data_IF_982000266611
#
_entry.id   IF_982000266611
#
_cell.length_a   1.000
_cell.length_b   1.000
_cell.length_c   1.000
_cell.angle_alpha   90.00
_cell.angle_beta   90.00
_cell.angle_gamma   90.00
#
_symmetry.space_group_name_H-M   'P 1'
#
loop_
_entity.id
_entity.type
_entity.pdbx_description
1 polymer ?
#
# COMPACT_ATOMS: atom_id res chain seq x y z
N UNK A 1 -0.65 -14.69 11.75
CA UNK A 1 -0.42 -13.66 10.10
C UNK A 1 0.43 -12.81 10.48
N UNK A 2 1.28 -12.76 9.47
CA UNK A 2 1.88 -11.93 9.61
C UNK A 2 1.70 -10.32 9.34
N UNK A 3 2.47 -9.85 9.79
CA UNK A 3 1.71 -8.56 9.94
C UNK A 3 1.54 -7.66 8.67
N UNK A 4 0.83 -6.98 7.99
CA UNK A 4 0.83 -6.16 6.65
C UNK A 4 2.08 -5.56 6.48
N UNK A 5 2.36 -5.04 5.23
CA UNK A 5 3.37 -4.23 5.00
C UNK A 5 2.69 -3.14 4.49
N UNK A 6 3.17 -1.55 5.42
CA UNK A 6 2.60 -0.50 5.17
C UNK A 6 3.46 0.32 4.50
N UNK A 7 3.01 0.91 3.70
CA UNK A 7 3.56 2.13 2.96
C UNK A 7 2.58 3.15 2.59
N UNK A 8 3.25 4.28 3.43
CA UNK A 8 2.54 5.46 3.07
C UNK A 8 2.89 6.51 2.00
N UNK A 9 2.23 6.56 1.31
CA UNK A 9 1.84 7.61 0.05
C UNK A 9 1.94 9.18 0.41
N UNK A 10 2.76 9.92 0.10
CA UNK A 10 2.98 11.42 0.33
C UNK A 10 3.61 11.67 -1.12
N UNK A 11 3.18 13.07 -0.98
CA UNK A 11 3.60 13.93 -2.43
C UNK A 11 5.11 13.89 -2.91
N UNK A 12 6.40 13.85 -2.04
CA UNK A 12 7.87 13.98 -1.78
C UNK A 12 8.49 12.93 -2.58
N UNK A 13 7.61 12.08 -2.88
CA UNK A 13 8.31 10.71 -3.70
C UNK A 13 7.89 10.44 -4.66
N UNK A 14 8.80 9.80 -6.04
CA UNK A 14 7.70 9.50 -6.92
C UNK A 14 7.16 8.52 -7.43
N UNK A 15 6.10 8.14 -8.29
CA UNK A 15 5.22 7.17 -8.27
C UNK A 15 5.83 6.12 -8.72
N UNK A 16 6.35 5.99 -9.50
CA UNK A 16 7.30 5.37 -9.97
C UNK A 16 8.15 3.98 -8.72
N UNK A 17 8.48 4.84 -8.14
CA UNK A 17 9.26 4.09 -6.57
C UNK A 17 8.02 3.21 -5.96
N UNK A 18 7.01 3.76 -5.73
CA UNK A 18 5.37 3.37 -5.17
C UNK A 18 5.17 1.47 -5.67
N UNK A 19 5.45 2.04 -7.10
CA UNK A 19 4.84 0.87 -8.11
C UNK A 19 5.98 -0.10 -8.23
N UNK A 20 7.19 0.19 -8.00
CA UNK A 20 8.09 -0.68 -8.32
C UNK A 20 8.38 -1.37 -6.96
N UNK A 21 8.32 -1.01 -5.96
CA UNK A 21 8.13 -1.25 -4.53
C UNK A 21 7.03 -2.96 -3.96
N UNK A 22 5.67 -2.12 -4.86
CA UNK A 22 4.76 -2.91 -4.77
C UNK A 22 4.74 -4.40 -5.39
N UNK A 23 4.98 -3.92 -6.38
CA UNK A 23 4.88 -5.52 -7.88
C UNK A 23 6.52 -6.64 -6.82
N UNK A 24 7.32 -5.96 -6.86
CA UNK A 24 8.81 -6.23 -6.10
C UNK A 24 8.22 -7.53 -4.79
N UNK A 25 7.40 -6.61 -3.76
CA UNK A 25 6.53 -7.09 -2.98
C UNK A 25 5.78 -8.36 -3.57
N UNK A 26 4.55 -8.38 -3.98
CA UNK A 26 3.80 -9.48 -4.40
C UNK A 26 4.62 -10.34 -5.28
N UNK A 27 6.13 -10.04 -5.64
CA UNK A 27 6.81 -10.99 -6.70
C UNK A 27 7.49 -11.80 -5.13
N UNK A 28 8.05 -10.94 -4.25
CA UNK A 28 9.18 -11.97 -3.35
C UNK A 28 7.63 -12.90 -2.40
N UNK A 29 6.21 -12.44 -2.20
CA UNK A 29 5.45 -13.06 -1.58
C UNK A 29 5.15 -14.79 -2.04
N UNK A 30 5.14 -14.55 -3.52
CA UNK A 30 4.92 -15.50 -4.68
C UNK A 30 6.17 -16.29 -4.63
N UNK A 31 7.52 -16.01 -4.08
CA UNK A 31 8.60 -16.76 -4.66
C UNK A 31 8.87 -17.21 -2.56
N UNK A 32 8.18 -16.54 -2.11
CA UNK A 32 7.97 -17.35 -0.30
C UNK A 32 7.24 -18.24 0.34
N UNK A 33 7.42 -19.23 0.84
CA UNK A 33 5.89 -20.24 1.63
C UNK A 33 5.03 -18.83 2.51
N UNK A 34 5.19 -17.43 2.82
CA UNK A 34 4.61 -16.45 2.97
C UNK A 34 3.24 -16.02 1.83
N UNK A 35 2.47 -16.75 0.87
CA UNK A 35 1.66 -15.79 0.05
C UNK A 35 0.80 -15.07 0.50
N UNK A 36 0.31 -15.01 1.82
CA UNK A 36 -0.75 -13.78 2.30
C UNK A 36 -0.38 -12.58 2.82
N UNK A 37 1.05 -12.14 2.44
CA UNK A 37 1.16 -10.61 3.24
C UNK A 37 0.69 -9.94 2.03
N UNK A 38 -0.31 -8.91 2.95
CA UNK A 38 -0.78 -7.59 2.38
C UNK A 38 -0.10 -6.31 2.25
N UNK A 39 -0.17 -6.01 1.38
CA UNK A 39 0.08 -4.46 0.69
C UNK A 39 -0.76 -3.15 1.98
N UNK A 40 -0.43 -2.28 2.32
CA UNK A 40 -1.13 -1.42 3.07
C UNK A 40 -0.75 -0.19 2.62
N UNK A 41 -1.17 0.62 1.88
CA UNK A 41 -1.16 1.86 1.16
C UNK A 41 -1.89 3.18 1.71
N UNK A 42 -1.31 4.06 2.39
CA UNK A 42 -2.26 5.09 3.50
C UNK A 42 -2.10 6.32 3.10
N UNK A 43 -2.68 7.43 3.37
CA UNK A 43 -2.65 8.94 3.45
C UNK A 43 -2.20 9.37 4.98
N UNK A 44 -1.77 8.56 6.43
CA UNK A 44 -2.03 8.93 7.49
C UNK A 44 -0.50 9.86 7.89
N UNK A 45 -1.05 10.70 8.14
CA UNK A 45 0.49 12.07 8.92
C UNK A 45 1.28 10.96 9.01
N UNK A 46 2.74 11.54 8.97
CA UNK A 46 3.83 11.00 9.63
C UNK A 46 3.79 10.97 11.25
N UNK A 47 3.90 10.29 11.97
CA UNK A 47 4.35 10.05 13.17
C UNK A 47 5.48 10.55 13.61
N UNK A 48 5.26 12.04 14.34
CA UNK A 48 6.49 12.46 14.81
C UNK A 48 7.53 11.92 15.24
N UNK A 49 8.31 11.37 14.92
CA UNK A 49 9.34 10.88 15.47
C UNK A 49 9.90 11.76 16.89
N UNK A 50 10.27 11.12 17.87
CA UNK A 50 10.82 11.66 19.30
C UNK A 50 12.50 11.91 18.40
N UNK A 51 12.68 13.15 18.30
CA UNK A 51 14.02 13.83 18.00
C UNK A 51 14.54 12.46 19.21
N UNK A 52 16.13 12.01 18.91
CA UNK A 52 17.07 11.61 20.02
C UNK A 52 17.72 12.95 20.39
N UNK A 53 17.31 12.88 21.88
CA UNK A 53 18.53 13.76 22.47
C UNK A 53 19.79 13.30 22.84
N UNK A 54 20.76 13.91 21.17
CA UNK A 54 21.60 13.53 21.58
C UNK A 54 22.46 15.03 21.39
N UNK A 55 22.97 14.87 23.14
CA UNK A 55 23.74 16.36 22.85
C UNK A 55 24.94 16.41 22.31
N UNK A 56 25.31 17.68 22.75
CA UNK A 56 26.38 18.47 21.82
C UNK A 56 26.14 19.35 20.89
N UNK A 57 26.51 20.68 21.12
CA UNK A 57 26.57 21.55 20.57
C UNK A 57 27.05 21.78 19.20
N UNK A 58 25.70 21.51 18.42
CA UNK A 58 25.64 21.49 16.90
C UNK A 58 24.40 22.76 16.83
N UNK A 59 25.47 24.01 16.25
CA UNK A 59 23.87 25.77 16.27
C UNK A 59 23.27 24.71 15.84
N UNK A 60 21.35 24.94 16.29
CA UNK A 60 20.29 24.54 15.40
C UNK A 60 19.96 25.00 14.54
N UNK A 61 19.78 24.35 13.35
CA UNK A 61 19.30 25.40 11.71
C UNK A 61 17.82 25.73 12.25
N UNK A 62 17.59 26.84 12.27
CA UNK A 62 16.25 27.35 12.57
C UNK A 62 15.34 27.16 11.99
N UNK A 63 14.28 26.46 12.54
CA UNK A 63 13.23 25.91 12.05
C UNK A 63 12.18 26.98 11.16
N UNK A 64 12.38 26.33 9.50
CA UNK A 64 11.39 26.91 8.65
C UNK A 64 10.40 26.84 8.56
N UNK A 65 9.56 27.44 9.97
CA UNK A 65 8.23 27.73 9.78
C UNK A 65 7.80 28.82 8.43
N UNK A 66 8.27 28.00 7.66
CA UNK A 66 7.23 28.71 5.94
C UNK A 66 5.44 28.59 6.55
N UNK A 67 5.25 29.97 6.12
CA UNK A 67 3.77 30.05 6.63
C UNK A 67 2.62 29.38 6.03
N UNK A 68 2.19 28.61 6.73
CA UNK A 68 1.51 27.56 5.79
C UNK A 68 0.26 28.15 5.32
N UNK A 69 0.43 28.05 3.63
CA UNK A 69 -0.29 28.23 2.99
C UNK A 69 -1.65 27.70 3.62
N UNK A 70 -3.07 28.35 3.05
CA UNK A 70 -4.12 27.79 3.29
C UNK A 70 -4.55 26.60 2.35
N UNK A 71 -3.72 25.63 2.78
CA UNK A 71 -3.98 24.57 1.87
C UNK A 71 -4.91 23.30 2.60
N UNK A 72 -5.22 22.22 1.67
CA UNK A 72 -5.92 21.39 2.37
C UNK A 72 -5.03 20.44 2.88
N UNK A 73 -5.07 19.79 3.95
CA UNK A 73 -4.26 18.94 4.48
C UNK A 73 -3.37 17.82 4.17
N UNK A 74 -2.16 17.71 3.80
CA UNK A 74 -1.32 17.04 3.44
C UNK A 74 -2.13 15.34 3.35
N UNK A 75 -2.60 14.72 4.32
CA UNK A 75 -3.34 13.08 3.91
C UNK A 75 -4.65 13.85 3.06
N UNK A 76 -5.04 14.54 2.72
CA UNK A 76 -6.16 14.63 1.68
C UNK A 76 -5.78 14.81 0.38
N UNK A 77 -4.65 16.02 0.19
CA UNK A 77 -4.02 16.38 -0.74
C UNK A 77 -3.29 14.83 -1.81
N UNK A 78 -2.50 14.43 -0.82
CA UNK A 78 -2.27 12.92 -1.22
C UNK A 78 -3.33 11.58 -1.94
N UNK A 79 -4.59 11.73 -1.54
CA UNK A 79 -5.94 10.79 -1.82
C UNK A 79 -5.66 10.23 -3.21
N UNK A 80 -6.24 11.83 -3.80
CA UNK A 80 -5.63 11.58 -5.51
C UNK A 80 -4.54 10.65 -6.20
N UNK A 81 -3.68 10.68 -5.68
CA UNK A 81 -2.44 9.68 -5.89
C UNK A 81 -2.40 8.54 -4.74
N UNK A 82 -2.56 8.40 -4.23
CA UNK A 82 -2.95 7.19 -3.52
C UNK A 82 -3.37 6.28 -4.50
N UNK A 83 -5.01 6.51 -5.04
CA UNK A 83 -5.29 5.72 -5.92
C UNK A 83 -4.85 5.74 -6.96
N UNK A 84 -3.77 6.76 -7.43
CA UNK A 84 -3.15 6.54 -8.79
C UNK A 84 -2.07 5.75 -8.73
N UNK A 85 -1.74 5.38 -7.96
CA UNK A 85 -0.73 4.46 -7.27
C UNK A 85 -1.61 3.31 -7.80
N UNK A 86 -2.07 3.18 -6.55
CA UNK A 86 -2.82 1.35 -6.38
C UNK A 86 -3.57 0.98 -7.70
N UNK A 87 -4.09 1.80 -8.62
CA UNK A 87 -4.70 1.31 -9.63
C UNK A 87 -3.47 0.88 -10.95
N UNK A 88 -2.22 1.46 -10.84
CA UNK A 88 -0.96 1.51 -12.36
C UNK A 88 -0.44 -0.01 -11.28
N UNK A 89 -0.68 -0.10 -9.98
CA UNK A 89 -0.08 -1.88 -9.39
C UNK A 89 -0.83 -2.44 -9.81
N UNK A 90 -2.44 -2.51 -9.47
CA UNK A 90 -3.15 -3.50 -10.25
C UNK A 90 -3.08 -3.36 -11.60
N UNK A 91 -3.08 -2.99 -12.58
CA UNK A 91 -2.61 -2.81 -14.18
C UNK A 91 -1.35 -3.68 -14.20
N UNK A 92 -0.17 -3.25 -13.94
CA UNK A 92 1.22 -3.70 -13.96
C UNK A 92 1.48 -5.28 -13.24
N UNK A 93 0.38 -5.50 -12.15
CA UNK A 93 0.44 -6.74 -11.83
C UNK A 93 -0.29 -7.74 -12.89
N UNK A 94 -1.54 -7.58 -13.17
CA UNK A 94 -2.28 -7.97 -14.11
C UNK A 94 -1.32 -8.70 -15.22
N UNK A 95 -0.28 -7.46 -15.73
CA UNK A 95 0.57 -7.88 -17.17
C UNK A 95 1.69 -8.61 -16.91
N UNK A 96 2.14 -8.81 -15.69
CA UNK A 96 3.35 -9.48 -15.02
C UNK A 96 2.95 -10.93 -14.97
N UNK A 97 1.89 -11.18 -14.34
CA UNK A 97 0.94 -12.74 -14.02
C UNK A 97 0.72 -12.80 -15.81
N UNK A 98 0.21 -12.44 -16.53
CA UNK A 98 0.13 -13.15 -17.93
C UNK A 98 1.43 -14.13 -18.24
N UNK A 99 2.69 -13.28 -17.92
CA UNK A 99 3.96 -13.84 -18.40
C UNK A 99 4.55 -15.60 -17.53
N UNK A 100 3.80 -15.61 -16.27
CA UNK A 100 3.81 -16.47 -15.67
C UNK A 100 3.14 -17.75 -15.10
N UNK A 101 2.12 -17.29 -15.07
CA UNK A 101 0.81 -18.16 -14.62
C UNK A 101 -0.79 -18.43 -15.16
N UNK A 102 -0.14 -19.58 -15.99
CA UNK A 102 -1.10 -19.52 -17.11
C UNK A 102 -2.11 -20.49 -16.70
N UNK A 103 -2.82 -20.55 -15.17
CA UNK A 103 -3.35 -22.05 -15.12
C UNK A 103 -5.04 -21.35 -14.82
N UNK A 104 -5.52 -22.17 -16.00
CA UNK A 104 -7.02 -22.47 -16.20
C UNK A 104 -7.34 -20.97 -17.64
N UNK A 105 -6.67 -20.22 -18.05
CA UNK A 105 -7.00 -19.09 -18.90
C UNK A 105 -7.36 -18.35 -18.68
N UNK A 106 -7.73 -18.06 -16.81
CA UNK A 106 -8.39 -16.83 -16.42
C UNK A 106 -7.17 -16.33 -15.21
N UNK A 107 -6.88 -14.90 -15.35
CA UNK A 107 -6.10 -14.17 -14.64
C UNK A 107 -6.14 -13.53 -13.66
N UNK A 108 -6.55 -13.30 -12.33
CA UNK A 108 -7.05 -13.01 -11.17
C UNK A 108 -6.54 -11.86 -10.87
N UNK A 109 -6.95 -10.34 -10.74
CA UNK A 109 -6.23 -9.52 -9.78
C UNK A 109 -6.31 -9.47 -8.29
N UNK A 110 -5.30 -8.75 -7.88
CA UNK A 110 -5.46 -8.10 -6.62
C UNK A 110 -6.83 -7.80 -5.70
N UNK A 111 -7.02 -8.53 -4.68
CA UNK A 111 -8.09 -8.12 -3.60
C UNK A 111 -8.17 -6.76 -3.34
N UNK A 112 -9.05 -5.95 -2.98
CA UNK A 112 -9.01 -4.36 -2.43
C UNK A 112 -9.92 -4.30 -1.60
N UNK A 113 -9.76 -4.02 -0.32
CA UNK A 113 -10.09 -3.06 0.55
C UNK A 113 -9.60 -2.08 1.07
N UNK A 114 -10.65 -0.92 1.06
CA UNK A 114 -10.63 0.80 1.26
C UNK A 114 -11.10 0.90 2.91
N UNK A 115 -10.52 1.68 3.52
CA UNK A 115 -10.94 2.65 4.59
C UNK A 115 -10.70 3.88 4.31
N UNK A 116 -11.91 4.47 5.28
CA UNK A 116 -11.79 6.37 5.10
C UNK A 116 -12.36 6.32 6.29
N UNK A 117 -10.95 7.25 7.36
CA UNK A 117 -11.20 7.42 8.44
C UNK A 117 -11.11 8.60 8.73
N UNK A 118 -10.80 9.34 10.30
CA UNK A 118 -10.44 10.68 10.54
C UNK A 118 -9.59 10.36 11.59
N UNK A 119 -8.64 11.04 11.91
CA UNK A 119 -7.88 11.38 12.98
C UNK A 119 -8.36 12.71 13.67
N UNK A 120 -8.29 12.30 14.93
CA UNK A 120 -8.66 14.00 15.81
C UNK A 120 -7.17 14.72 15.82
N UNK A 121 -7.55 15.96 15.35
CA UNK A 121 -6.35 16.91 15.72
C UNK A 121 -5.42 16.82 17.20
N UNK A 122 -4.50 16.12 17.51
CA UNK A 122 -3.58 16.14 18.48
C UNK A 122 -3.71 17.72 18.16
N UNK A 123 -3.71 18.28 20.01
CA UNK A 123 -3.57 19.94 20.54
C UNK A 123 -2.24 19.84 20.37
N UNK A 124 -1.70 20.65 20.68
CA UNK A 124 -0.62 21.06 20.19
C UNK A 124 -0.09 20.92 21.63
N UNK A 125 1.05 20.34 22.32
CA UNK A 125 1.81 19.82 23.14
C UNK A 125 2.44 21.14 23.32
N UNK A 126 1.91 21.82 24.16
CA UNK A 126 2.57 23.43 24.42
C UNK A 126 3.31 22.89 25.47
N UNK A 127 4.55 23.54 25.43
CA UNK A 127 5.90 23.12 26.60
C UNK A 127 5.49 23.96 27.96
N UNK A 128 5.97 22.96 28.78
CA UNK A 128 5.61 23.08 30.26
C UNK A 128 5.93 23.75 31.12
N UNK A 129 5.67 24.93 30.43
CA UNK A 129 6.35 26.17 31.50
C UNK A 129 5.03 26.55 32.09
N UNK A 130 3.75 27.27 31.77
CA UNK A 130 2.58 27.99 31.87
C UNK A 130 1.28 27.35 31.65
N UNK A 131 1.50 25.98 31.93
CA UNK A 131 -0.09 24.90 31.75
C UNK A 131 -1.13 25.59 32.24
N UNK A 132 -0.65 25.56 34.10
CA UNK A 132 -2.29 25.66 34.41
C UNK A 132 -3.30 27.04 34.27
N UNK A 133 -2.75 28.18 33.94
CA UNK A 133 -3.24 29.75 33.44
C UNK A 133 -3.70 29.53 31.98
N UNK A 134 -2.84 28.65 30.90
CA UNK A 134 -3.35 28.57 29.89
C UNK A 134 -4.46 27.62 29.73
N UNK A 135 -4.69 26.65 30.79
CA UNK A 135 -5.63 25.37 30.65
C UNK A 135 -6.91 26.06 31.12
N UNK A 136 -6.74 26.97 32.10
CA UNK A 136 -8.02 27.87 32.79
C UNK A 136 -8.29 29.07 32.17
N UNK A 137 -7.57 29.63 31.25
CA UNK A 137 -8.04 30.13 30.19
C UNK A 137 -8.93 29.74 28.72
N UNK A 138 -8.27 28.25 28.30
CA UNK A 138 -8.58 27.75 27.51
C UNK A 138 -10.46 26.68 27.68
N UNK A 139 -10.46 26.88 29.53
CA UNK A 139 -11.98 26.07 29.74
C UNK A 139 -13.14 27.33 29.55
N UNK A 140 -12.31 28.41 30.23
CA UNK A 140 -13.54 29.45 30.34
C UNK A 140 -13.55 30.07 29.14
N UNK A 141 -12.74 30.02 28.23
CA UNK A 141 -13.20 30.54 26.93
C UNK A 141 -14.17 29.59 26.17
N UNK A 142 -13.98 28.31 26.66
CA UNK A 142 -15.05 26.80 25.89
C UNK A 142 -16.35 27.10 26.74
N UNK A 143 -16.26 27.33 28.12
CA UNK A 143 -17.41 27.72 28.70
C UNK A 143 -18.09 28.79 28.34
N UNK A 144 -17.37 29.77 27.93
CA UNK A 144 -18.39 31.26 27.30
C UNK A 144 -19.51 31.09 26.01
N UNK A 145 -19.73 30.20 26.05
CA UNK A 145 -20.10 29.66 24.95
C UNK A 145 -20.39 30.71 22.75
N UNK A 146 -19.37 31.80 23.68
CA UNK A 146 -19.32 32.64 22.30
C UNK A 146 -18.13 32.43 21.29
N UNK A 147 -17.15 30.79 21.70
CA UNK A 147 -16.85 30.72 20.73
C UNK A 147 -17.00 29.00 20.80
N UNK A 148 -17.49 28.65 20.09
CA UNK A 148 -17.45 26.93 19.74
C UNK A 148 -16.02 26.42 19.38
N UNK A 149 -15.60 25.18 20.37
CA UNK A 149 -14.80 24.61 20.16
C UNK A 149 -14.74 23.87 18.61
N UNK A 150 -13.97 24.65 17.51
CA UNK A 150 -13.78 23.76 16.52
C UNK A 150 -13.13 22.75 16.55
N UNK A 151 -14.02 21.65 16.35
CA UNK A 151 -13.14 20.21 16.42
C UNK A 151 -12.81 19.89 15.03
N UNK A 152 -11.28 19.71 14.62
CA UNK A 152 -10.97 19.73 13.43
C UNK A 152 -10.20 18.01 13.30
N UNK A 153 -10.79 17.54 12.42
CA UNK A 153 -10.52 16.24 12.04
C UNK A 153 -9.29 16.02 11.13
N UNK A 154 -8.82 15.04 10.91
CA UNK A 154 -7.72 15.23 9.62
C UNK A 154 -8.29 14.04 9.34
N UNK A 155 -9.24 13.71 7.84
CA UNK A 155 -9.50 12.41 7.31
C UNK A 155 -8.38 11.71 6.42
N UNK A 156 -8.13 10.56 6.68
CA UNK A 156 -6.96 9.35 5.82
C UNK A 156 -7.72 8.68 4.94
N UNK A 157 -7.14 8.01 4.36
CA UNK A 157 -7.65 6.89 3.38
C UNK A 157 -6.73 5.66 3.67
N UNK A 158 -6.67 4.02 3.56
CA UNK A 158 -6.33 3.07 3.89
C UNK A 158 -6.85 2.29 2.25
N UNK A 159 -5.67 1.71 1.65
CA UNK A 159 -6.28 0.64 0.87
C UNK A 159 -5.15 -0.78 0.85
N UNK A 160 -6.07 -1.67 1.31
CA UNK A 160 -5.47 -2.71 1.26
C UNK A 160 -5.50 -3.93 0.04
N UNK A 161 -4.01 -4.62 -0.34
CA UNK A 161 -3.82 -5.42 -1.89
C UNK A 161 -3.15 -6.58 -1.27
N UNK A 162 -4.55 -7.34 -1.23
CA UNK A 162 -3.74 -8.67 -1.35
C UNK A 162 -4.27 -9.84 -2.28
N UNK A 163 -3.74 -11.05 -2.94
CA UNK A 163 -3.87 -11.85 -3.74
C UNK A 163 -5.35 -12.79 -2.87
N UNK A 164 -4.94 -12.73 -1.64
CA UNK A 164 -6.27 -13.55 -1.51
C UNK A 164 -7.10 -13.02 -0.84
N UNK A 165 -8.21 -13.45 -0.56
CA UNK A 165 -9.61 -12.86 0.19
C UNK A 165 -8.78 -12.67 1.65
N UNK A 166 -8.67 -11.61 2.49
CA UNK A 166 -9.02 -11.66 3.58
C UNK A 166 -10.13 -11.80 4.15
N UNK A 167 -9.89 -12.27 5.98
CA UNK A 167 -10.80 -12.67 6.52
C UNK A 167 -11.17 -11.60 7.14
N UNK A 168 -12.81 -11.80 6.84
CA UNK A 168 -13.71 -10.58 7.55
C UNK A 168 -13.86 -10.09 9.07
N UNK A 169 -12.98 -10.67 10.03
CA UNK A 169 -12.59 -10.20 11.15
C UNK A 169 -11.60 -8.95 11.13
N UNK A 170 -10.65 -9.02 10.20
CA UNK A 170 -9.50 -8.02 9.68
C UNK A 170 -10.16 -6.90 8.75
N UNK A 171 -10.95 -7.17 7.87
CA UNK A 171 -11.90 -6.24 6.99
C UNK A 171 -12.58 -5.78 7.22
N UNK A 172 -13.57 -5.95 8.56
CA UNK A 172 -14.94 -5.25 9.26
C UNK A 172 -14.66 -3.66 8.84
N UNK A 173 -14.32 -3.37 9.22
CA UNK A 173 -13.83 -1.62 8.77
C UNK A 173 -13.75 -1.20 7.08
N UNK A 174 -13.50 -2.21 6.26
CA UNK A 174 -13.47 -1.65 4.84
C UNK A 174 -14.11 -1.98 4.01
N UNK A 175 -14.63 -1.53 3.17
CA UNK A 175 -15.26 -1.84 2.15
C UNK A 175 -14.79 -2.96 0.98
N UNK A 176 -14.81 -4.19 0.86
CA UNK A 176 -14.37 -4.77 -0.06
C UNK A 176 -14.58 -4.56 -1.42
N UNK A 177 -13.76 -4.69 -2.51
CA UNK A 177 -13.66 -4.64 -4.27
C UNK A 177 -13.21 -5.92 -5.01
N UNK A 178 -14.39 -6.39 -5.21
CA UNK A 178 -13.61 -7.45 -6.64
C UNK A 178 -12.81 -7.35 -7.01
N UNK A 179 -11.62 -8.22 -7.28
CA UNK A 179 -10.75 -8.52 -8.15
C UNK A 179 -11.12 -8.19 -9.74
N UNK A 180 -10.37 -7.73 -10.77
CA UNK A 180 -10.28 -7.48 -11.98
C UNK A 180 -10.46 -8.70 -12.71
N UNK A 181 -11.47 -9.38 -13.10
CA UNK A 181 -10.36 -11.26 -13.96
C UNK A 181 -10.35 -9.96 -15.17
N UNK A 182 -9.10 -10.38 -15.93
CA UNK A 182 -8.78 -10.63 -17.52
C UNK A 182 -8.91 -12.39 -17.89
N UNK A 183 -9.89 -12.11 -19.08
CA UNK A 183 -10.16 -13.71 -19.99
C UNK A 183 -8.96 -13.33 -20.77
N UNK A 184 -8.23 -14.28 -20.85
CA UNK A 184 -7.02 -14.13 -22.31
C UNK A 184 -7.92 -14.70 -23.27
N UNK A 185 -7.69 -14.03 -24.98
CA UNK A 185 -8.27 -14.39 -26.05
C UNK A 185 -8.02 -15.48 -26.08
N UNK A 186 -9.06 -16.30 -26.97
CA UNK A 186 -8.92 -17.54 -27.46
C UNK A 186 -7.66 -18.36 -28.05
N UNK A 187 -7.09 -17.09 -28.74
CA UNK A 187 -5.66 -17.52 -29.64
C UNK A 187 -4.80 -17.22 -28.77
N UNK A 188 -4.57 -16.40 -27.78
CA UNK A 188 -3.55 -16.45 -27.03
C UNK A 188 -3.41 -17.81 -26.07
N UNK A 189 -4.82 -18.46 -25.45
CA UNK A 189 -4.78 -19.67 -25.24
C UNK A 189 -4.57 -20.99 -25.60
N UNK A 190 -4.72 -20.72 -26.81
CA UNK A 190 -4.34 -21.81 -27.98
C UNK A 190 -3.05 -22.19 -28.26
N UNK A 191 -2.08 -20.67 -28.52
CA UNK A 191 -1.18 -20.77 -28.68
C UNK A 191 -0.13 -21.33 -27.71
N UNK A 192 -0.34 -20.96 -26.23
CA UNK A 192 0.44 -20.89 -25.29
C UNK A 192 0.10 -22.73 -24.31
N UNK A 193 -1.50 -23.42 -25.29
CA UNK A 193 -1.56 -24.70 -25.11
C UNK A 193 -0.40 -25.66 -26.23
N UNK A 194 -0.38 -24.79 -27.27
CA UNK A 194 0.37 -25.90 -28.16
C UNK A 194 2.10 -25.69 -27.78
N UNK A 195 2.33 -24.26 -27.58
CA UNK A 195 3.43 -24.46 -26.89
C UNK A 195 4.14 -25.74 -25.33
N UNK A 196 2.70 -25.91 -24.85
CA UNK A 196 3.35 -26.58 -23.68
C UNK A 196 3.46 -27.99 -23.87
N UNK A 197 2.25 -28.16 -24.98
CA UNK A 197 2.66 -29.46 -25.52
C UNK A 197 3.41 -29.86 -26.38
N UNK A 198 4.51 -28.76 -26.68
CA UNK A 198 5.53 -29.10 -27.88
C UNK A 198 7.15 -29.33 -27.23
N UNK A 199 6.74 -28.47 -25.95
CA UNK A 199 7.76 -28.31 -24.81
C UNK A 199 8.07 -29.96 -24.04
N UNK A 200 6.57 -30.38 -23.52
CA UNK A 200 6.45 -31.70 -23.30
C UNK A 200 6.57 -32.93 -24.22
N UNK A 201 6.59 -33.12 -25.31
CA UNK A 201 6.83 -34.04 -26.21
C UNK A 201 8.48 -34.07 -26.85
N UNK A 202 9.03 -32.89 -27.09
CA UNK A 202 10.48 -32.81 -27.01
C UNK A 202 11.38 -33.49 -25.95
N UNK A 203 10.95 -33.32 -24.49
CA UNK A 203 11.84 -34.49 -23.23
C UNK A 203 11.08 -35.98 -23.65
N UNK A 204 10.26 -36.47 -24.50
CA UNK A 204 9.86 -37.66 -24.58
C UNK A 204 10.63 -38.46 -25.51
N UNK A 205 11.48 -38.09 -26.18
CA UNK A 205 12.22 -38.57 -27.51
C UNK A 205 14.12 -38.83 -26.91
N UNK A 206 14.18 -38.53 -25.45
CA UNK A 206 15.54 -38.67 -25.56
C UNK A 206 14.85 -39.91 -24.47
N UNK A 207 15.11 -41.38 -25.30
CA UNK A 207 15.15 -42.95 -24.98
C UNK A 207 16.44 -43.28 -25.73
N UNK A 208 17.26 -43.48 -23.99
CA UNK A 208 19.00 -43.90 -24.45
C UNK A 208 19.11 -45.43 -24.61
N UNK A 209 18.61 -46.09 -24.96
CA UNK A 209 18.19 -47.76 -25.41
C UNK A 209 18.66 -47.39 -27.02
N UNK A 210 19.77 -47.03 -27.56
CA UNK A 210 20.63 -47.46 -28.76
C UNK A 210 20.97 -48.28 -28.52
N UNK A 211 20.52 -49.81 -29.02
CA UNK A 211 22.09 -51.24 -28.80
C UNK A 211 23.00 -51.05 -29.95
N UNK A 212 24.23 -50.93 -29.36
CA UNK A 212 25.67 -50.78 -30.16
C UNK A 212 25.40 -51.99 -31.23
N UNK A 213 25.50 -52.06 -31.94
CA UNK A 213 25.82 -53.35 -33.53
C UNK A 213 27.33 -53.12 -33.60
N UNK A 214 27.68 -54.46 -33.22
CA UNK A 214 29.33 -54.53 -33.28
C UNK A 214 29.62 -54.64 -34.92
N UNK A 215 30.46 -54.64 -35.38
CA UNK A 215 31.10 -55.29 -36.26
C UNK A 215 32.78 -55.32 -36.69
#
# INVERSE_FOLDING_TARGET
MDPPHEMRIASGRKLHSYVEFALKHFEACLLREKPDQALVLHTLPAKKQPIPEQGDAFEPPAPQTQPAKKGLQPSVSDVPRLISVVEIIKREYLKQLDAVHHDHGKVTGLHQYNEIGSLPDEAPENDVADQEGARIQALTQALQGKNHLKIKKSPYMKVILSRRELDETQVRSFTKQKPGVRRLPRSTVARAKRRAAKDGAADATKDPNKPMAES
#
